data_IF_275024554993
#
_entry.id   IF_275024554993
#
_cell.length_a   1.000
_cell.length_b   1.000
_cell.length_c   1.000
_cell.angle_alpha   90.00
_cell.angle_beta   90.00
_cell.angle_gamma   90.00
#
_symmetry.space_group_name_H-M   'P 1'
#
loop_
_entity.id
_entity.type
_entity.pdbx_description
1 polymer ?
#
# COMPACT_ATOMS: atom_id res chain seq x y z
N UNK A 1 34.68 64.16 30.71
CA UNK A 1 35.18 63.21 31.70
C UNK A 1 33.96 62.45 31.47
N UNK A 2 32.84 63.42 31.72
CA UNK A 2 30.76 62.57 31.66
C UNK A 2 30.60 62.13 30.12
N UNK A 3 31.05 62.86 29.15
CA UNK A 3 29.97 62.90 28.07
C UNK A 3 30.88 61.21 27.11
N UNK A 4 32.49 61.47 27.47
CA UNK A 4 33.00 60.27 27.20
C UNK A 4 32.80 58.74 27.43
N UNK A 5 32.20 59.21 28.83
CA UNK A 5 31.96 57.79 29.63
C UNK A 5 30.21 57.14 29.25
N UNK A 6 29.66 57.89 29.18
CA UNK A 6 27.67 58.26 28.16
C UNK A 6 28.18 57.55 26.81
N UNK A 7 29.20 57.97 25.93
CA UNK A 7 29.32 57.34 25.06
C UNK A 7 29.59 56.05 25.03
N UNK A 8 30.49 55.58 26.04
CA UNK A 8 31.40 54.44 26.07
C UNK A 8 29.80 53.31 26.43
N UNK A 9 29.51 53.89 27.12
CA UNK A 9 27.80 53.21 28.29
C UNK A 9 27.29 52.86 26.94
N UNK A 10 26.55 53.74 26.14
CA UNK A 10 25.87 53.65 24.64
C UNK A 10 26.15 52.56 24.04
N UNK A 11 27.39 52.97 23.47
CA UNK A 11 28.20 51.81 22.84
C UNK A 11 28.17 50.38 22.94
N UNK A 12 28.23 50.47 24.31
CA UNK A 12 28.14 49.31 24.96
C UNK A 12 26.63 48.61 25.19
N UNK A 13 25.77 49.13 25.49
CA UNK A 13 24.33 48.31 25.56
C UNK A 13 24.32 48.58 24.22
N UNK A 14 24.00 49.55 23.04
CA UNK A 14 23.74 49.13 21.30
C UNK A 14 24.55 47.89 20.76
N UNK A 15 25.57 47.68 21.23
CA UNK A 15 26.40 46.21 20.66
C UNK A 15 25.72 45.09 21.71
N UNK A 16 25.38 45.16 22.91
CA UNK A 16 24.67 44.12 23.65
C UNK A 16 23.50 43.80 23.37
N UNK A 17 22.66 44.94 22.66
CA UNK A 17 21.02 45.42 22.30
C UNK A 17 21.28 44.36 20.85
N UNK A 18 22.16 44.46 19.85
CA UNK A 18 22.77 43.96 18.50
C UNK A 18 22.55 42.20 18.80
N UNK A 19 23.81 41.90 19.56
CA UNK A 19 23.81 40.74 19.90
C UNK A 19 22.57 40.15 20.35
N UNK A 20 21.90 40.53 21.53
CA UNK A 20 20.83 39.63 21.62
C UNK A 20 19.65 39.69 20.52
N UNK A 21 19.46 40.57 19.86
CA UNK A 21 18.84 40.04 18.73
C UNK A 21 19.04 39.07 17.70
N UNK A 22 20.13 39.07 17.23
CA UNK A 22 21.17 38.40 16.51
C UNK A 22 20.92 36.82 17.23
N UNK A 23 21.20 36.62 18.17
CA UNK A 23 21.06 35.38 19.27
C UNK A 23 19.36 34.95 19.14
N UNK A 24 18.15 35.84 19.06
CA UNK A 24 17.24 35.55 19.00
C UNK A 24 16.82 35.42 18.04
N UNK A 25 17.01 35.72 16.75
CA UNK A 25 16.57 35.20 15.43
C UNK A 25 17.29 34.13 15.37
N UNK A 26 18.33 33.71 15.66
CA UNK A 26 19.38 32.45 15.07
C UNK A 26 18.60 31.88 15.96
N UNK A 27 17.73 31.61 17.01
CA UNK A 27 16.96 30.61 17.56
C UNK A 27 15.88 30.42 17.28
N UNK A 28 15.07 31.47 16.85
CA UNK A 28 13.82 31.24 15.91
C UNK A 28 14.08 30.76 14.89
N UNK A 29 15.49 31.08 14.11
CA UNK A 29 15.07 30.53 12.60
C UNK A 29 15.95 28.86 12.72
N UNK A 30 16.53 28.63 13.55
CA UNK A 30 16.54 26.97 14.34
C UNK A 30 15.26 26.61 14.71
N UNK A 31 14.60 27.07 15.34
CA UNK A 31 13.38 26.31 15.47
C UNK A 31 12.50 26.41 14.40
N UNK A 32 12.57 27.02 13.57
CA UNK A 32 11.75 27.42 12.41
C UNK A 32 12.64 26.15 11.18
N UNK A 33 13.62 26.00 11.14
CA UNK A 33 14.46 24.77 10.17
C UNK A 33 14.33 23.52 11.23
N UNK A 34 13.77 23.48 12.28
CA UNK A 34 13.25 22.43 13.34
C UNK A 34 11.95 22.02 12.57
N UNK A 35 11.18 22.49 12.49
CA UNK A 35 9.57 22.20 12.01
C UNK A 35 9.83 22.04 10.24
N UNK A 36 10.70 22.42 9.52
CA UNK A 36 10.58 21.94 8.15
C UNK A 36 11.31 20.39 8.11
N UNK A 37 11.67 19.88 9.47
CA UNK A 37 11.72 18.41 9.35
C UNK A 37 11.14 17.51 9.32
N UNK A 38 9.67 17.69 9.30
CA UNK A 38 8.74 16.33 9.36
C UNK A 38 8.74 15.63 8.22
N UNK A 39 8.98 14.58 8.48
CA UNK A 39 9.07 13.59 7.12
C UNK A 39 8.17 12.33 8.42
N UNK A 40 6.96 12.44 7.48
CA UNK A 40 6.03 11.01 7.83
C UNK A 40 6.78 9.93 6.80
N UNK A 41 7.40 9.12 7.47
CA UNK A 41 7.63 7.59 5.93
C UNK A 41 6.16 7.26 5.74
N UNK A 42 6.22 6.67 4.22
CA UNK A 42 5.23 6.72 3.54
C UNK A 42 4.95 4.96 4.03
N UNK A 43 3.66 4.26 3.62
CA UNK A 43 3.14 2.97 4.35
C UNK A 43 2.38 2.80 2.98
N UNK A 44 2.90 1.16 2.49
CA UNK A 44 2.00 0.73 2.09
C UNK A 44 1.05 -0.54 3.57
N UNK A 45 -0.06 -0.52 2.47
CA UNK A 45 -1.05 -1.76 3.50
C UNK A 45 -1.92 -2.14 2.19
N UNK A 46 -2.27 -3.30 2.68
CA UNK A 46 -2.87 -4.37 1.91
C UNK A 46 -3.94 -5.44 2.86
N UNK A 47 -5.15 -4.79 2.13
CA UNK A 47 -6.21 -5.97 2.72
C UNK A 47 -6.69 -6.74 1.99
N UNK A 48 -7.56 -7.90 2.33
CA UNK A 48 -7.90 -8.94 1.39
C UNK A 48 -8.91 -9.77 2.77
N UNK A 49 -10.07 -9.70 1.96
CA UNK A 49 -11.47 -10.04 1.84
C UNK A 49 -12.21 -10.99 1.04
N UNK A 50 -11.97 -12.09 1.10
CA UNK A 50 -12.42 -13.68 0.71
C UNK A 50 -13.61 -13.88 1.31
N UNK A 51 -15.26 -13.63 0.67
CA UNK A 51 -16.42 -14.18 1.48
C UNK A 51 -17.49 -15.49 0.54
N UNK A 52 -18.00 -16.25 0.78
CA UNK A 52 -18.93 -16.96 0.06
C UNK A 52 -18.14 -18.73 -0.03
N UNK A 53 -16.66 -18.29 0.72
CA UNK A 53 -15.90 -19.65 0.59
C UNK A 53 -16.19 -20.60 1.78
N UNK A 54 -17.07 -20.17 3.04
CA UNK A 54 -17.59 -21.70 3.42
C UNK A 54 -18.64 -22.01 3.31
N UNK A 55 -19.22 -21.60 2.49
CA UNK A 55 -19.89 -22.69 1.39
C UNK A 55 -19.86 -23.74 0.45
N UNK A 56 -18.77 -23.73 0.35
CA UNK A 56 -17.85 -24.76 -0.53
C UNK A 56 -17.28 -25.89 0.11
N UNK A 57 -17.61 -27.31 -0.22
CA UNK A 57 -16.91 -28.45 0.03
C UNK A 57 -15.29 -28.63 -0.46
N UNK A 58 -14.64 -29.40 0.22
CA UNK A 58 -12.92 -28.50 -0.09
C UNK A 58 -12.97 -30.50 -0.40
N UNK A 59 -12.52 -30.62 -1.00
CA UNK A 59 -11.96 -31.95 -1.59
C UNK A 59 -10.19 -32.51 -1.24
N UNK A 60 -10.31 -32.51 0.06
CA UNK A 60 -8.95 -32.72 0.71
C UNK A 60 -8.12 -31.45 0.64
N UNK A 61 -7.29 -30.70 0.07
CA UNK A 61 -6.96 -29.40 0.67
C UNK A 61 -7.42 -28.54 -1.13
N UNK A 62 -7.76 -26.92 -0.53
CA UNK A 62 -8.42 -26.46 -1.18
C UNK A 62 -7.20 -25.28 -1.10
N UNK A 63 -7.12 -24.33 -2.63
CA UNK A 63 -6.31 -23.36 -2.37
C UNK A 63 -6.66 -22.08 -3.00
N UNK A 64 -6.67 -20.96 -2.71
CA UNK A 64 -7.18 -19.61 -3.30
C UNK A 64 -5.47 -19.08 -3.15
N UNK A 65 -5.87 -18.45 -4.47
CA UNK A 65 -4.69 -17.44 -4.63
C UNK A 65 -5.09 -15.73 -5.57
N UNK A 66 -4.71 -14.75 -4.86
CA UNK A 66 -4.71 -13.63 -4.90
C UNK A 66 -3.19 -12.97 -5.44
N UNK A 67 -3.32 -11.48 -6.27
CA UNK A 67 -2.50 -10.83 -6.64
C UNK A 67 -2.15 -10.52 -5.85
N UNK A 68 -0.58 -10.27 -5.20
CA UNK A 68 0.00 -9.19 -4.64
C UNK A 68 0.54 -7.54 -5.16
N UNK A 69 0.70 -6.92 -3.95
CA UNK A 69 1.10 -5.39 -4.75
C UNK A 69 2.32 -5.35 -4.89
N UNK A 70 3.08 -5.14 -6.34
CA UNK A 70 4.17 -5.33 -6.44
C UNK A 70 4.36 -3.87 -7.51
N UNK A 71 5.74 -3.71 -8.15
CA UNK A 71 6.11 -2.82 -9.27
C UNK A 71 5.74 -3.23 -10.64
N UNK A 72 6.13 -3.00 -11.58
CA UNK A 72 5.72 -3.04 -12.53
C UNK A 72 6.82 -4.11 -13.11
N UNK A 73 8.07 -4.07 -12.38
CA UNK A 73 8.56 -5.39 -12.59
C UNK A 73 8.71 -6.46 -12.02
N UNK A 74 7.53 -6.82 -11.13
CA UNK A 74 7.06 -7.79 -10.46
C UNK A 74 7.89 -7.62 -9.11
N UNK A 75 8.62 -6.23 -8.51
CA UNK A 75 9.20 -6.51 -7.31
C UNK A 75 7.66 -6.01 -6.39
N UNK A 76 7.69 -7.07 -5.06
CA UNK A 76 6.85 -7.05 -4.25
C UNK A 76 7.37 -5.39 -3.46
N UNK A 77 5.71 -4.87 -3.14
CA UNK A 77 5.91 -3.64 -2.90
C UNK A 77 5.85 -3.93 -1.33
N UNK A 78 5.60 -4.82 -0.86
CA UNK A 78 5.65 -5.66 0.64
C UNK A 78 6.67 -6.81 0.60
N UNK A 79 7.52 -7.26 1.87
CA UNK A 79 8.22 -7.87 1.50
C UNK A 79 7.65 -9.24 2.02
N UNK A 80 7.97 -10.32 0.95
CA UNK A 80 7.38 -11.98 1.82
C UNK A 80 7.80 -12.10 3.20
N UNK A 81 8.70 -11.89 3.80
CA UNK A 81 8.29 -12.22 5.12
C UNK A 81 6.81 -11.28 5.77
N UNK A 82 6.75 -9.98 5.73
CA UNK A 82 5.64 -9.56 5.75
C UNK A 82 4.29 -9.96 4.86
N UNK A 83 4.17 -10.87 3.86
CA UNK A 83 3.29 -11.26 2.94
C UNK A 83 2.67 -12.62 3.73
N UNK A 84 3.59 -13.34 4.42
CA UNK A 84 3.77 -14.77 4.99
C UNK A 84 3.47 -14.86 6.45
N UNK A 85 3.74 -13.66 7.15
CA UNK A 85 3.83 -14.11 8.47
C UNK A 85 2.65 -13.04 8.84
N UNK A 86 2.27 -11.90 8.56
CA UNK A 86 1.06 -11.18 8.63
C UNK A 86 -0.17 -11.09 8.19
N UNK A 87 -0.32 -12.04 7.36
CA UNK A 87 -1.73 -12.27 6.33
C UNK A 87 -1.99 -13.75 6.61
N UNK A 88 -1.62 -14.48 7.64
CA UNK A 88 -2.33 -15.37 8.22
C UNK A 88 -3.12 -15.48 8.58
N UNK A 89 -4.49 -16.21 7.74
CA UNK A 89 -5.90 -16.26 7.75
C UNK A 89 -6.19 -17.64 8.75
N UNK A 90 -7.21 -17.85 9.70
CA UNK A 90 -7.37 -18.92 10.32
C UNK A 90 -7.81 -19.97 9.41
N UNK A 91 -7.25 -21.39 9.50
CA UNK A 91 -7.82 -22.63 8.80
C UNK A 91 -7.05 -22.19 7.25
N UNK A 92 -5.92 -21.75 7.12
CA UNK A 92 -5.14 -21.33 6.05
C UNK A 92 -3.62 -21.11 6.30
N UNK A 93 -2.84 -22.24 5.58
CA UNK A 93 -1.55 -21.75 5.35
C UNK A 93 -1.34 -20.95 4.37
N UNK A 94 -0.46 -19.77 4.78
CA UNK A 94 -0.09 -18.50 3.61
C UNK A 94 1.00 -18.84 3.06
N UNK A 95 1.06 -18.80 1.73
CA UNK A 95 2.77 -18.65 1.25
C UNK A 95 2.60 -17.95 0.02
N UNK A 96 3.35 -17.08 -0.50
CA UNK A 96 4.00 -16.45 -1.74
C UNK A 96 4.23 -17.86 -2.96
N UNK A 97 3.40 -17.84 -4.11
CA UNK A 97 3.80 -18.74 -5.05
C UNK A 97 4.42 -18.11 -6.09
N UNK A 98 5.01 -18.92 -6.90
CA UNK A 98 5.24 -18.58 -8.17
C UNK A 98 4.20 -19.04 -9.02
N UNK A 99 3.69 -18.51 -10.16
CA UNK A 99 2.72 -18.98 -11.09
C UNK A 99 3.08 -18.88 -12.28
N UNK A 100 2.12 -19.25 -13.39
CA UNK A 100 2.39 -19.24 -14.77
C UNK A 100 1.91 -17.50 -15.17
N UNK A 101 1.47 -16.93 -14.10
CA UNK A 101 0.71 -15.64 -14.44
C UNK A 101 2.01 -14.12 -13.87
N UNK A 102 2.40 -14.89 -12.79
CA UNK A 102 3.43 -14.20 -12.05
C UNK A 102 3.66 -14.63 -10.25
N UNK A 103 4.16 -13.56 -9.11
CA UNK A 103 3.73 -13.73 -7.86
C UNK A 103 2.30 -13.92 -7.57
N UNK A 104 1.90 -14.72 -6.63
CA UNK A 104 0.79 -14.64 -6.18
C UNK A 104 1.03 -15.06 -4.70
N UNK A 105 -0.30 -14.53 -3.67
CA UNK A 105 -0.26 -14.52 -2.27
C UNK A 105 -1.02 -16.21 -2.51
N UNK A 106 -1.02 -17.09 -2.01
CA UNK A 106 -1.22 -18.65 -1.74
C UNK A 106 -2.08 -18.76 -0.41
N UNK A 107 -3.22 -18.89 -0.30
CA UNK A 107 -3.98 -19.28 0.62
C UNK A 107 -3.82 -21.02 0.82
N UNK A 108 -3.72 -21.61 1.32
CA UNK A 108 -3.84 -23.78 1.03
C UNK A 108 -4.61 -24.04 2.39
N UNK A 109 -5.88 -24.55 2.51
CA UNK A 109 -6.76 -24.88 3.62
C UNK A 109 -5.31 -25.95 4.38
N UNK A 110 -5.47 -25.56 5.65
CA UNK A 110 -4.46 -26.69 6.65
C UNK A 110 -5.90 -28.12 7.11
N UNK A 111 -7.03 -27.94 6.82
CA UNK A 111 -8.38 -28.83 6.91
C UNK A 111 -9.26 -29.05 5.64
N UNK A 112 -9.73 -29.74 6.05
CA UNK A 112 -11.27 -30.18 4.62
C UNK A 112 -12.65 -28.59 5.05
N UNK A 113 -11.84 -27.63 5.54
CA UNK A 113 -13.13 -26.50 6.16
C UNK A 113 -12.11 -25.36 5.56
N UNK A 114 -12.90 -24.45 4.45
CA UNK A 114 -12.42 -23.35 3.62
C UNK A 114 -13.31 -22.17 4.80
N UNK A 115 -12.62 -21.60 5.57
CA UNK A 115 -13.70 -20.43 6.35
C UNK A 115 -13.16 -19.30 5.28
N UNK A 116 -14.04 -18.46 5.42
CA UNK A 116 -13.87 -16.72 4.52
C UNK A 116 -12.88 -16.08 5.11
N UNK A 117 -11.63 -15.54 4.63
CA UNK A 117 -10.61 -14.63 4.15
C UNK A 117 -10.47 -13.83 4.78
N UNK A 118 -10.57 -13.08 5.92
CA UNK A 118 -10.29 -11.43 6.41
C UNK A 118 -9.02 -11.02 7.03
N UNK A 119 -8.15 -10.55 6.34
CA UNK A 119 -6.58 -9.57 7.16
C UNK A 119 -6.55 -9.25 6.11
N UNK A 120 -5.48 -7.80 7.32
CA UNK A 120 -5.35 -6.80 6.56
C UNK A 120 -4.20 -6.60 7.38
N UNK A 121 -2.85 -5.83 6.29
CA UNK A 121 -1.37 -5.85 7.15
C UNK A 121 -0.63 -4.40 6.44
N UNK A 122 0.21 -3.97 6.97
CA UNK A 122 1.12 -2.98 6.34
C UNK A 122 2.51 -3.47 6.52
N UNK A 123 3.49 -2.39 5.64
CA UNK A 123 4.59 -2.72 6.02
C UNK A 123 5.32 -0.78 5.76
N UNK A 124 6.38 -0.53 6.09
CA UNK A 124 7.04 1.39 5.86
C UNK A 124 7.71 1.03 4.69
N UNK A 125 6.92 1.92 3.29
CA UNK A 125 7.63 1.60 2.30
C UNK A 125 8.68 1.94 1.78
N UNK A 126 9.81 1.36 0.83
CA UNK A 126 11.16 1.28 0.75
C UNK A 126 11.34 1.91 -0.37
N UNK A 127 10.94 3.09 -0.75
CA UNK A 127 10.90 4.09 -1.91
C UNK A 127 10.75 3.49 -2.92
N UNK A 128 10.76 2.05 -3.49
CA UNK A 128 9.78 1.54 -4.51
C UNK A 128 8.51 1.47 -4.97
N UNK A 129 8.25 2.49 -5.77
CA UNK A 129 6.93 3.00 -6.36
C UNK A 129 6.15 1.97 -6.28
N UNK A 130 4.85 2.07 -5.26
CA UNK A 130 4.06 1.06 -6.24
C UNK A 130 3.39 1.63 -7.62
N UNK A 131 2.94 0.55 -8.54
CA UNK A 131 2.08 0.43 -9.14
C UNK A 131 0.47 -0.20 -9.15
N UNK A 132 0.38 -1.38 -8.56
CA UNK A 132 -0.74 -2.52 -9.45
C UNK A 132 -0.35 -3.71 -8.15
N UNK A 133 -1.96 -4.38 -8.30
CA UNK A 133 -1.98 -5.33 -7.93
C UNK A 133 -2.12 -6.18 -9.20
N UNK A 134 -0.64 -7.26 -8.90
CA UNK A 134 0.09 -7.94 -9.60
C UNK A 134 -0.36 -9.50 -9.71
N UNK A 135 -0.70 -10.44 -10.75
CA UNK A 135 -0.39 -10.10 -12.34
C UNK A 135 -1.17 -9.18 -12.67
N UNK A 136 -0.69 -8.51 -13.70
CA UNK A 136 -1.63 -7.76 -14.73
C UNK A 136 -1.47 -8.75 -15.83
N UNK A 137 -2.70 -8.65 -16.55
CA UNK A 137 -3.27 -9.48 -17.29
C UNK A 137 -3.51 -8.63 -18.87
N UNK A 138 -4.26 -7.76 -18.82
CA UNK A 138 -4.53 -6.52 -19.24
C UNK A 138 -4.61 -5.58 -19.15
N UNK A 139 -4.81 -4.32 -20.09
CA UNK A 139 -4.58 -2.82 -19.73
C UNK A 139 -5.61 -2.21 -20.64
N UNK A 140 -6.25 -1.31 -20.37
CA UNK A 140 -6.91 -0.42 -21.39
C UNK A 140 -6.12 0.07 -22.19
N UNK A 141 -6.90 -0.32 -24.01
CA UNK A 141 -6.29 0.55 -24.83
C UNK A 141 -5.18 -0.59 -25.49
N UNK A 142 -4.81 -1.19 -25.08
CA UNK A 142 -3.28 -2.08 -24.81
C UNK A 142 -2.38 -1.42 -24.48
N UNK A 143 -2.31 -0.65 -23.68
CA UNK A 143 -1.09 0.28 -23.24
C UNK A 143 -0.42 -0.60 -22.14
N UNK A 144 1.18 0.38 -22.27
CA UNK A 144 1.99 -0.94 -21.89
C UNK A 144 1.79 -0.64 -20.14
N UNK A 145 1.82 -2.11 -19.28
CA UNK A 145 2.08 -1.78 -17.67
C UNK A 145 2.62 -0.65 -17.05
N UNK A 146 3.47 -0.07 -17.70
CA UNK A 146 4.42 1.09 -17.16
C UNK A 146 3.56 2.43 -17.90
N UNK A 147 3.02 2.28 -18.94
CA UNK A 147 2.51 3.72 -19.16
C UNK A 147 1.15 3.99 -18.60
N UNK A 148 0.89 2.76 -18.26
CA UNK A 148 -0.69 2.85 -17.14
C UNK A 148 -0.86 2.64 -15.64
N UNK A 149 0.96 2.70 -15.37
CA UNK A 149 0.77 2.87 -13.89
C UNK A 149 1.48 4.61 -13.86
N UNK A 150 1.18 5.38 -14.51
CA UNK A 150 2.00 6.55 -14.88
C UNK A 150 0.51 7.40 -14.76
N UNK A 151 -0.82 7.10 -15.77
CA UNK A 151 -2.10 7.84 -15.26
C UNK A 151 -2.67 8.07 -13.77
N UNK A 152 -3.69 8.92 -13.87
CA UNK A 152 -4.00 8.87 -12.42
C UNK A 152 -5.20 8.38 -12.21
N UNK A 153 -5.08 7.36 -12.94
CA UNK A 153 -6.50 6.00 -12.69
C UNK A 153 -6.98 5.41 -13.93
N UNK A 154 -7.47 4.32 -13.57
CA UNK A 154 -8.11 3.44 -14.69
C UNK A 154 -8.59 1.99 -14.21
N UNK A 155 -9.51 0.97 -14.82
CA UNK A 155 -9.37 -0.47 -14.98
C UNK A 155 -8.67 -0.85 -15.69
N UNK A 156 -7.71 -1.76 -15.14
CA UNK A 156 -6.80 -2.88 -15.68
C UNK A 156 -7.06 -4.73 -15.34
N UNK A 157 -7.03 -5.53 -15.89
CA UNK A 157 -7.93 -6.65 -15.70
C UNK A 157 -5.93 -7.59 -14.77
N UNK A 158 -6.44 -8.26 -13.54
CA UNK A 158 -5.69 -9.07 -12.65
C UNK A 158 -6.44 -10.26 -13.24
N UNK A 159 -5.41 -11.30 -12.06
CA UNK A 159 -6.36 -12.70 -11.64
C UNK A 159 -6.07 -13.20 -10.01
N UNK A 160 -7.60 -13.80 -10.08
CA UNK A 160 -7.63 -14.93 -8.86
C UNK A 160 -7.78 -15.68 -9.44
N UNK A 161 -6.90 -17.10 -7.97
CA UNK A 161 -6.57 -18.37 -8.41
C UNK A 161 -8.07 -19.44 -7.15
N UNK A 162 -8.37 -20.22 -7.93
CA UNK A 162 -8.92 -21.30 -7.39
C UNK A 162 -9.07 -22.64 -7.36
N UNK A 163 -8.61 -23.62 -6.43
CA UNK A 163 -8.65 -24.73 -7.05
C UNK A 163 -8.98 -26.19 -5.44
N UNK A 164 -9.62 -27.10 -6.24
CA UNK A 164 -9.50 -27.94 -4.80
C UNK A 164 -10.84 -27.79 -4.31
N UNK A 165 -11.51 -26.76 -4.35
CA UNK A 165 -13.09 -26.91 -4.20
C UNK A 165 -13.99 -28.04 -5.20
N UNK A 166 -14.79 -28.48 -4.25
CA UNK A 166 -16.06 -29.15 -4.99
C UNK A 166 -17.31 -28.43 -5.48
N UNK A 167 -17.34 -27.98 -6.52
CA UNK A 167 -18.55 -27.01 -6.97
C UNK A 167 -19.62 -27.86 -6.62
N UNK A 168 -20.40 -26.58 -5.98
CA UNK A 168 -21.79 -26.68 -5.84
C UNK A 168 -22.67 -26.49 -7.06
N UNK A 169 -24.25 -27.26 -6.94
CA UNK A 169 -24.52 -26.99 -8.17
C UNK A 169 -24.98 -25.26 -8.72
N UNK A 170 -25.22 -24.99 -9.81
CA UNK A 170 -25.08 -23.82 -10.54
C UNK A 170 -25.99 -22.44 -9.33
N UNK A 171 -26.18 -23.23 -8.43
CA UNK A 171 -27.01 -21.93 -7.43
C UNK A 171 -26.26 -21.87 -6.21
N UNK A 172 -24.75 -22.12 -6.47
CA UNK A 172 -23.92 -21.21 -5.45
C UNK A 172 -23.99 -20.33 -4.92
N UNK A 173 -23.64 -20.45 -3.75
CA UNK A 173 -23.46 -19.05 -3.11
C UNK A 173 -21.86 -18.53 -3.62
N UNK A 174 -21.73 -17.07 -4.67
CA UNK A 174 -20.83 -16.69 -5.28
C UNK A 174 -19.73 -15.95 -4.35
N UNK A 175 -18.88 -16.38 -4.94
CA UNK A 175 -17.40 -16.13 -4.10
C UNK A 175 -16.86 -14.81 -4.40
N UNK A 176 -16.93 -14.15 -3.27
CA UNK A 176 -16.43 -12.44 -3.26
C UNK A 176 -15.13 -11.88 -2.94
N UNK A 177 -14.22 -11.11 -3.81
CA UNK A 177 -12.80 -11.18 -3.61
C UNK A 177 -12.94 -8.91 -3.40
N UNK A 178 -12.43 -8.87 -2.28
CA UNK A 178 -12.72 -7.28 -1.75
C UNK A 178 -11.29 -7.16 -1.34
N UNK A 179 -10.30 -6.89 -2.57
CA UNK A 179 -8.55 -6.48 -2.24
C UNK A 179 -8.73 -5.03 -2.25
N UNK A 180 -7.96 -4.78 -1.00
CA UNK A 180 -7.87 -2.82 -1.36
C UNK A 180 -5.80 -3.05 -0.87
N UNK A 181 -4.94 -2.23 -2.16
CA UNK A 181 -4.06 -1.83 -1.47
C UNK A 181 -3.76 -0.37 -1.48
N UNK A 182 -2.94 0.00 -0.70
CA UNK A 182 -2.81 1.78 -0.72
C UNK A 182 -1.27 1.53 0.02
N UNK A 183 -0.73 2.06 -0.98
CA UNK A 183 1.07 2.32 -0.91
C UNK A 183 1.19 4.45 -0.92
N UNK A 184 2.11 4.66 -0.81
CA UNK A 184 2.88 6.08 -0.19
C UNK A 184 2.39 7.01 0.70
N UNK A 185 2.07 8.13 0.70
CA UNK A 185 0.96 8.92 1.53
C UNK A 185 2.18 9.39 2.41
N UNK A 186 3.37 9.15 2.51
CA UNK A 186 4.24 10.33 3.34
C UNK A 186 4.06 11.64 3.22
N UNK A 187 5.25 12.51 4.06
CA UNK A 187 4.86 13.78 3.92
C UNK A 187 6.33 13.82 4.47
N UNK A 188 6.78 15.35 3.36
CA UNK A 188 8.44 15.75 3.55
C UNK A 188 8.39 16.93 3.17
N UNK A 189 8.94 17.85 4.04
CA UNK A 189 8.77 19.00 4.43
C UNK A 189 7.58 19.96 4.04
N UNK A 190 6.62 19.54 4.90
CA UNK A 190 4.87 19.58 4.64
C UNK A 190 4.73 19.90 3.54
N UNK A 191 5.04 19.09 2.73
CA UNK A 191 4.65 18.06 1.16
C UNK A 191 3.69 16.53 1.55
N UNK A 192 3.03 16.68 1.32
CA UNK A 192 2.22 15.30 1.42
C UNK A 192 2.97 15.08 -0.22
N UNK A 193 2.83 13.32 -0.02
CA UNK A 193 3.26 12.44 -1.10
C UNK A 193 2.21 11.75 -1.85
N UNK A 194 2.23 11.35 -2.92
CA UNK A 194 1.04 10.94 -3.32
C UNK A 194 0.62 9.53 -2.91
N UNK A 195 -0.80 9.42 -2.83
CA UNK A 195 -1.01 7.92 -2.19
C UNK A 195 -1.69 7.32 -3.42
N UNK A 196 -1.15 5.68 -3.49
CA UNK A 196 -1.99 5.13 -4.73
C UNK A 196 -2.77 3.96 -4.48
N UNK A 197 -3.74 3.62 -4.88
CA UNK A 197 -5.01 2.71 -4.43
C UNK A 197 -5.26 1.43 -5.75
N UNK A 198 -4.77 0.18 -5.01
CA UNK A 198 -5.62 -0.44 -6.45
C UNK A 198 -6.17 -1.48 -5.43
N UNK A 199 -7.54 -1.72 -6.23
CA UNK A 199 -8.69 -2.63 -5.46
C UNK A 199 -9.28 -3.59 -6.72
N UNK A 200 -9.67 -4.49 -6.10
CA UNK A 200 -10.73 -6.04 -6.71
C UNK A 200 -11.73 -5.35 -5.68
N UNK A 201 -13.08 -5.85 -6.65
CA UNK A 201 -14.51 -5.72 -5.74
C UNK A 201 -14.85 -7.12 -7.14
N UNK A 202 -14.56 -8.46 -6.98
CA UNK A 202 -14.88 -9.50 -7.87
C UNK A 202 -15.88 -10.15 -7.18
N UNK A 203 -17.09 -10.15 -7.58
CA UNK A 203 -17.71 -11.47 -7.48
C UNK A 203 -17.72 -12.83 -8.47
N UNK A 204 -17.29 -14.07 -8.08
CA UNK A 204 -17.06 -15.13 -9.13
C UNK A 204 -17.83 -16.30 -8.66
N UNK A 205 -18.46 -17.19 -9.44
CA UNK A 205 -19.28 -18.20 -9.48
C UNK A 205 -18.72 -19.45 -8.75
N UNK A 206 -19.47 -19.79 -7.61
CA UNK A 206 -19.04 -21.11 -6.44
C UNK A 206 -18.28 -21.77 -7.48
N UNK A 207 -18.74 -21.84 -8.90
CA UNK A 207 -18.32 -23.31 -9.46
C UNK A 207 -17.14 -23.24 -10.20
N UNK A 208 -16.47 -22.07 -10.29
CA UNK A 208 -15.37 -21.64 -10.80
C UNK A 208 -14.19 -22.20 -10.46
N UNK A 209 -13.13 -22.37 -11.29
CA UNK A 209 -11.80 -23.47 -10.33
C UNK A 209 -11.28 -22.47 -12.04
N UNK A 210 -9.54 -22.56 -11.31
CA UNK A 210 -8.34 -21.79 -12.04
C UNK A 210 -8.16 -20.63 -11.85
N UNK A 211 -7.74 -19.81 -13.23
CA UNK A 211 -7.35 -18.91 -12.85
C UNK A 211 -8.22 -17.92 -13.82
N UNK A 212 -8.74 -16.75 -12.92
CA UNK A 212 -9.98 -16.39 -13.03
C UNK A 212 -9.79 -14.61 -13.65
N UNK A 213 -9.87 -14.38 -14.51
CA UNK A 213 -9.25 -12.89 -14.62
C UNK A 213 -10.64 -11.95 -14.08
N UNK A 214 -10.22 -11.00 -13.36
CA UNK A 214 -11.13 -10.28 -12.61
C UNK A 214 -10.76 -8.50 -12.55
N UNK A 215 -11.59 -7.86 -12.93
CA UNK A 215 -11.44 -6.32 -13.11
C UNK A 215 -10.41 -5.85 -11.59
N UNK A 216 -9.86 -4.95 -12.02
CA UNK A 216 -8.78 -4.22 -10.74
C UNK A 216 -9.28 -2.82 -11.16
N UNK A 217 -9.29 -1.54 -10.41
CA UNK A 217 -9.09 -0.50 -10.63
C UNK A 217 -8.41 0.50 -9.59
N UNK A 218 -7.12 0.85 -10.27
CA UNK A 218 -6.27 1.94 -9.67
C UNK A 218 -6.28 3.44 -9.97
N UNK A 219 -5.98 4.21 -9.15
CA UNK A 219 -6.03 5.72 -8.53
C UNK A 219 -5.59 6.17 -7.65
N UNK A 220 -4.42 7.43 -8.61
CA UNK A 220 -3.67 8.10 -7.25
C UNK A 220 -3.78 9.51 -7.02
N UNK A 221 -4.73 9.52 -5.58
CA UNK A 221 -4.56 10.92 -4.82
C UNK A 221 -3.44 11.56 -5.01
N UNK A 222 -3.36 12.50 -5.87
CA UNK A 222 -2.40 13.89 -5.36
C UNK A 222 -1.90 14.01 -4.24
N UNK A 223 -0.65 14.42 -3.77
CA UNK A 223 -0.31 15.13 -2.36
C UNK A 223 -0.12 16.53 -3.02
N UNK A 224 0.34 17.14 -1.87
CA UNK A 224 0.24 18.59 -2.13
C UNK A 224 0.57 19.22 -0.67
N UNK A 225 0.81 20.74 -0.91
CA UNK A 225 1.13 21.37 0.07
C UNK A 225 0.35 21.39 1.48
N UNK A 226 1.17 21.00 2.50
CA UNK A 226 0.08 20.61 4.12
C UNK A 226 0.04 22.03 4.36
N UNK A 227 -1.21 22.86 4.35
CA UNK A 227 -1.53 24.01 4.87
C UNK A 227 -1.73 24.31 5.85
#
# INVERSE_FOLDING_TARGET
MMNEQRKKIRKAILIGLAAVCILALMIFLIFLAVGFVEIISPNNSYAIEITGLSSLAVNGIATVMVPIPANVDGVPAMSEEVLTSRYQAFGWQTAVRETPCGKMLAFTTTDDYAPGISVSSGEFEKKEEPRLLVPVLATPDNMSVEEFSRTSGGTYTTVVFLDGFIPPPENATPITFNLRYQGGGGMKHLIKENVWTATVNATVPGTASGFIPVPAEYHVTPGGLYL
#
